data_IF_636393696241
#
_entry.id   IF_636393696241
#
_cell.length_a   1.000
_cell.length_b   1.000
_cell.length_c   1.000
_cell.angle_alpha   90.00
_cell.angle_beta   90.00
_cell.angle_gamma   90.00
#
_symmetry.space_group_name_H-M   'P 1'
#
loop_
_entity.id
_entity.type
_entity.pdbx_description
1 polymer ?
#
# COMPACT_ATOMS: atom_id res chain seq x y z
N UNK A 1 26.40 -33.65 -45.83
CA UNK A 1 25.06 -33.22 -45.99
C UNK A 1 25.07 -31.56 -46.23
N UNK A 2 24.09 -31.54 -47.05
CA UNK A 2 24.47 -29.90 -47.83
C UNK A 2 24.56 -28.77 -46.77
N UNK A 3 25.15 -28.04 -46.69
CA UNK A 3 24.98 -26.52 -45.79
C UNK A 3 23.14 -25.87 -46.01
N UNK A 4 22.57 -26.30 -46.89
CA UNK A 4 21.43 -26.15 -47.13
C UNK A 4 20.51 -26.98 -46.41
N UNK A 5 20.82 -28.26 -46.20
CA UNK A 5 19.62 -29.07 -45.32
C UNK A 5 19.81 -28.94 -44.03
N UNK A 6 20.63 -28.36 -43.63
CA UNK A 6 21.49 -27.85 -41.61
C UNK A 6 20.71 -27.00 -41.79
N UNK A 7 20.72 -25.99 -42.42
CA UNK A 7 19.89 -24.57 -42.35
C UNK A 7 18.07 -24.61 -42.43
N UNK A 8 17.85 -25.47 -43.28
CA UNK A 8 16.12 -25.94 -43.24
C UNK A 8 15.85 -26.63 -41.73
N UNK A 9 16.96 -27.75 -41.70
CA UNK A 9 15.90 -28.68 -40.58
C UNK A 9 16.36 -27.87 -39.12
N UNK A 10 17.49 -26.53 -39.02
CA UNK A 10 17.48 -25.76 -37.85
C UNK A 10 16.44 -24.97 -38.13
N UNK A 11 15.76 -24.19 -39.05
CA UNK A 11 14.87 -23.08 -39.23
C UNK A 11 13.49 -24.17 -38.66
N UNK A 12 13.02 -25.18 -38.82
CA UNK A 12 12.11 -25.74 -39.15
C UNK A 12 11.85 -26.73 -37.40
N UNK A 13 13.59 -26.77 -36.68
CA UNK A 13 13.60 -26.49 -35.39
C UNK A 13 13.18 -26.19 -33.96
N UNK A 14 13.50 -24.42 -34.88
CA UNK A 14 13.36 -23.30 -34.10
C UNK A 14 11.43 -22.79 -34.43
N UNK A 15 11.34 -23.05 -35.52
CA UNK A 15 9.64 -22.58 -35.86
C UNK A 15 8.71 -23.80 -34.79
N UNK A 16 9.45 -24.86 -34.67
CA UNK A 16 8.76 -26.08 -33.78
C UNK A 16 9.00 -25.71 -32.31
N UNK A 17 10.03 -25.31 -32.16
CA UNK A 17 9.98 -25.02 -30.60
C UNK A 17 9.32 -23.94 -30.07
N UNK A 18 9.09 -22.15 -31.05
CA UNK A 18 8.42 -21.47 -30.91
C UNK A 18 6.52 -21.81 -30.86
N UNK A 19 6.50 -22.74 -31.76
CA UNK A 19 4.90 -23.07 -31.73
C UNK A 19 4.49 -23.52 -30.93
N UNK A 20 5.06 -24.31 -30.17
CA UNK A 20 5.57 -25.25 -28.88
C UNK A 20 5.42 -23.94 -28.08
N UNK A 21 6.10 -23.76 -27.69
CA UNK A 21 5.84 -22.27 -26.58
C UNK A 21 4.87 -21.19 -26.54
N UNK A 22 4.74 -20.95 -28.01
CA UNK A 22 3.22 -20.54 -27.98
C UNK A 22 1.88 -21.02 -27.63
N UNK A 23 1.95 -22.32 -28.20
CA UNK A 23 0.84 -22.65 -27.33
C UNK A 23 0.97 -23.23 -26.33
N UNK A 24 1.78 -23.67 -25.64
CA UNK A 24 1.74 -23.88 -24.34
C UNK A 24 1.39 -22.50 -23.22
N UNK A 25 1.85 -21.35 -23.89
CA UNK A 25 1.89 -19.92 -23.43
C UNK A 25 0.25 -19.57 -23.38
N UNK A 26 -0.35 -19.98 -24.91
CA UNK A 26 -2.05 -19.67 -25.26
C UNK A 26 -2.72 -20.91 -25.17
N UNK A 27 -2.31 -22.15 -24.64
CA UNK A 27 -3.70 -23.05 -24.82
C UNK A 27 -3.20 -23.80 -22.96
N UNK A 28 -3.15 -22.47 -22.02
CA UNK A 28 -3.56 -22.67 -20.45
C UNK A 28 -2.69 -23.86 -20.16
N UNK A 29 -1.54 -24.17 -20.21
CA UNK A 29 -0.34 -24.98 -20.03
C UNK A 29 0.05 -24.72 -18.54
N UNK A 30 -0.17 -23.02 -18.39
CA UNK A 30 -0.13 -22.21 -16.88
C UNK A 30 -1.47 -21.93 -16.41
N UNK A 31 -2.46 -22.36 -17.07
CA UNK A 31 -4.02 -22.42 -16.15
C UNK A 31 -4.36 -23.46 -15.37
N UNK A 32 -3.15 -24.29 -15.00
CA UNK A 32 -2.76 -25.18 -13.72
C UNK A 32 -2.56 -24.58 -12.43
N UNK A 33 -2.07 -23.17 -12.46
CA UNK A 33 -1.90 -22.25 -11.51
C UNK A 33 -3.29 -21.83 -10.95
N UNK A 34 -4.05 -21.34 -12.11
CA UNK A 34 -5.35 -20.29 -11.86
C UNK A 34 -6.44 -21.37 -11.10
N UNK A 35 -6.27 -22.58 -12.35
CA UNK A 35 -7.14 -23.52 -11.79
C UNK A 35 -7.18 -23.82 -10.48
N UNK A 36 -5.45 -24.01 -9.82
CA UNK A 36 -5.18 -24.54 -8.17
C UNK A 36 -6.06 -22.85 -7.62
N UNK A 37 -5.55 -22.22 -8.04
CA UNK A 37 -6.23 -20.64 -6.84
C UNK A 37 -7.88 -20.70 -7.28
N UNK A 38 -8.65 -21.23 -8.30
CA UNK A 38 -9.91 -21.30 -7.94
C UNK A 38 -10.36 -22.55 -6.91
N UNK A 39 -9.67 -23.56 -6.66
CA UNK A 39 -10.14 -24.57 -5.81
C UNK A 39 -9.65 -24.25 -4.80
N UNK A 40 -8.84 -23.06 -4.15
CA UNK A 40 -8.43 -23.12 -2.51
C UNK A 40 -7.16 -23.76 -2.16
N UNK A 41 -6.61 -24.47 -2.85
CA UNK A 41 -5.58 -25.29 -3.17
C UNK A 41 -4.13 -24.33 -3.06
N UNK A 42 -5.00 -23.23 -3.07
CA UNK A 42 -3.38 -22.09 -3.80
C UNK A 42 -3.15 -21.44 -2.64
N UNK A 43 -1.72 -20.86 -2.12
CA UNK A 43 -1.55 -20.06 -1.35
C UNK A 43 -2.01 -18.47 -1.15
N UNK A 44 -2.65 -18.03 0.14
CA UNK A 44 -3.71 -16.82 -0.13
C UNK A 44 -2.70 -15.59 -0.35
N UNK A 45 -2.49 -15.14 -1.54
CA UNK A 45 -1.27 -14.05 -1.48
C UNK A 45 -1.85 -12.76 -1.28
N UNK A 46 -1.04 -11.92 -0.35
CA UNK A 46 -1.62 -10.27 -0.15
C UNK A 46 0.09 -9.46 -0.51
N UNK A 47 -0.43 -8.48 -1.51
CA UNK A 47 0.38 -7.76 -1.57
C UNK A 47 0.68 -6.89 -0.69
N UNK A 48 2.09 -6.24 -0.18
CA UNK A 48 2.51 -4.90 0.28
C UNK A 48 4.11 -4.50 0.31
N UNK A 49 3.68 -3.24 0.50
CA UNK A 49 4.92 -2.37 0.08
C UNK A 49 5.30 -2.09 1.49
N UNK A 50 6.83 -1.96 1.85
CA UNK A 50 7.74 -1.89 3.19
C UNK A 50 7.10 -0.19 3.80
N UNK A 51 5.79 0.19 3.76
CA UNK A 51 5.68 1.54 4.45
C UNK A 51 4.74 0.67 5.41
N UNK A 52 4.55 1.94 6.90
CA UNK A 52 3.63 1.77 7.41
C UNK A 52 2.29 1.47 7.69
N UNK A 53 1.71 2.03 6.90
CA UNK A 53 -0.18 1.52 6.39
C UNK A 53 -0.11 0.11 5.64
N UNK A 54 1.09 -1.18 5.45
CA UNK A 54 0.78 -2.10 5.78
C UNK A 54 1.46 -3.19 6.56
N UNK A 55 2.15 -2.29 7.75
CA UNK A 55 2.86 -3.33 8.69
C UNK A 55 1.94 -4.10 9.64
N UNK A 56 0.59 -3.86 9.58
CA UNK A 56 -0.38 -4.95 10.24
C UNK A 56 -0.36 -6.01 9.24
N UNK A 57 0.27 -6.65 7.79
CA UNK A 57 -0.17 -7.69 7.39
C UNK A 57 1.17 -8.57 7.39
N UNK A 58 2.77 -7.54 7.68
CA UNK A 58 3.60 -8.74 8.37
C UNK A 58 3.28 -9.29 9.67
N UNK A 59 2.72 -8.12 10.42
CA UNK A 59 2.41 -8.12 12.08
C UNK A 59 1.66 -9.78 12.12
N UNK A 60 0.77 -9.98 11.26
CA UNK A 60 -0.49 -11.05 10.97
C UNK A 60 -0.16 -12.13 10.71
N UNK A 61 1.06 -12.17 9.68
CA UNK A 61 1.84 -13.16 9.30
C UNK A 61 2.91 -13.40 10.39
N UNK A 62 3.41 -12.94 11.11
CA UNK A 62 4.30 -13.61 12.05
C UNK A 62 3.93 -14.09 13.35
N UNK A 63 2.99 -13.17 13.68
CA UNK A 63 2.28 -13.53 15.26
C UNK A 63 1.60 -14.95 15.05
N UNK A 64 0.76 -14.91 13.46
CA UNK A 64 0.33 -16.89 13.53
C UNK A 64 1.15 -17.47 13.26
N UNK A 65 2.15 -17.51 12.86
CA UNK A 65 3.27 -18.52 12.11
C UNK A 65 3.88 -18.72 13.26
N UNK A 66 3.78 -17.72 14.51
CA UNK A 66 4.65 -18.13 15.73
C UNK A 66 3.71 -18.94 17.17
N UNK A 67 2.03 -18.80 16.47
CA UNK A 67 1.03 -19.09 17.89
C UNK A 67 0.85 -20.30 17.13
N UNK A 68 0.88 -20.75 15.83
CA UNK A 68 -0.05 -21.63 15.17
C UNK A 68 0.67 -22.48 14.46
N UNK A 69 2.47 -22.43 14.22
CA UNK A 69 3.05 -22.74 13.46
C UNK A 69 3.04 -22.65 11.26
N UNK A 70 1.25 -21.68 11.07
CA UNK A 70 1.31 -21.41 9.92
C UNK A 70 0.77 -20.09 9.93
N UNK A 71 1.42 -19.56 8.57
CA UNK A 71 0.44 -18.26 8.49
C UNK A 71 -0.40 -17.93 7.58
N UNK A 72 -1.65 -17.22 7.63
CA UNK A 72 -2.86 -17.48 7.74
C UNK A 72 -2.80 -17.19 6.29
N UNK A 73 -2.12 -16.33 5.41
CA UNK A 73 -1.49 -15.45 3.90
C UNK A 73 0.08 -15.69 4.02
N UNK A 74 0.30 -15.56 2.56
CA UNK A 74 1.32 -15.88 1.97
C UNK A 74 1.94 -14.11 1.75
N UNK A 75 2.21 -13.16 2.68
CA UNK A 75 2.96 -11.70 1.90
C UNK A 75 3.91 -11.70 1.06
N UNK A 76 3.46 -10.91 -0.21
CA UNK A 76 3.91 -10.55 -1.24
C UNK A 76 4.86 -9.21 -1.20
N UNK A 77 6.51 -8.86 -1.14
CA UNK A 77 6.77 -7.55 -0.85
C UNK A 77 6.97 -6.99 -2.36
N UNK A 78 6.37 -5.62 -2.24
CA UNK A 78 6.63 -4.87 -3.53
C UNK A 78 7.33 -3.88 -3.24
N UNK A 79 8.33 -2.97 -4.52
CA UNK A 79 8.98 -1.64 -4.12
C UNK A 79 8.22 -0.39 -4.22
N UNK A 80 7.44 -0.53 -5.13
CA UNK A 80 5.94 0.48 -5.94
C UNK A 80 5.04 0.05 -6.10
N UNK A 81 4.35 1.03 -6.32
CA UNK A 81 2.48 1.45 -6.33
C UNK A 81 2.17 0.28 -8.19
N UNK A 82 3.27 0.75 -9.24
CA UNK A 82 2.77 0.04 -10.27
C UNK A 82 2.99 -1.45 -10.62
N UNK A 83 3.94 -1.58 -9.70
CA UNK A 83 4.46 -3.36 -9.95
C UNK A 83 3.31 -3.94 -8.92
N UNK A 84 3.17 -3.64 -7.77
CA UNK A 84 1.77 -3.92 -6.82
C UNK A 84 0.65 -3.97 -7.46
N UNK A 85 0.12 -2.96 -7.77
CA UNK A 85 -1.13 -2.80 -8.82
C UNK A 85 -1.56 -3.65 -10.18
N UNK A 86 -0.07 -3.85 -10.73
CA UNK A 86 -0.30 -4.57 -12.10
C UNK A 86 -0.68 -6.18 -11.46
N UNK A 87 0.49 -6.44 -10.83
CA UNK A 87 0.21 -7.68 -10.21
C UNK A 87 -1.38 -8.45 -9.39
N UNK A 88 -1.77 -7.57 -9.02
CA UNK A 88 -3.18 -7.58 -8.26
C UNK A 88 -3.79 -8.01 -9.66
N UNK A 89 -4.08 -6.72 -10.90
CA UNK A 89 -5.05 -6.98 -12.29
C UNK A 89 -4.69 -7.87 -12.90
N UNK A 90 -3.41 -8.93 -12.52
CA UNK A 90 -2.89 -10.02 -13.28
C UNK A 90 -3.57 -11.47 -12.17
N UNK A 91 -4.08 -11.10 -11.31
CA UNK A 91 -4.89 -11.97 -10.39
C UNK A 91 -3.70 -12.55 -9.91
N UNK A 92 -2.71 -12.11 -9.87
CA UNK A 92 -1.30 -12.99 -9.21
C UNK A 92 -0.94 -12.74 -7.40
N UNK A 93 -2.45 -12.12 -7.09
CA UNK A 93 -2.46 -11.73 -5.63
C UNK A 93 -4.10 -11.82 -5.53
N UNK A 94 -4.29 -12.39 -4.88
CA UNK A 94 -5.54 -12.61 -3.76
C UNK A 94 -6.32 -11.19 -2.90
N UNK A 95 -5.53 -10.17 -2.19
CA UNK A 95 -5.07 -9.21 -2.10
C UNK A 95 -4.28 -8.26 -2.09
N UNK A 96 -4.74 -6.70 -1.81
CA UNK A 96 -3.51 -6.12 -1.43
C UNK A 96 -3.61 -4.32 -0.93
N UNK A 97 -2.70 -3.97 -0.19
CA UNK A 97 -2.74 -2.91 0.17
C UNK A 97 -2.51 -1.85 -1.11
N UNK A 98 -3.55 -1.01 -1.26
CA UNK A 98 -3.58 0.10 -2.48
C UNK A 98 -3.90 1.74 -1.58
N UNK A 99 -3.49 2.22 -2.32
CA UNK A 99 -3.87 3.91 -2.07
C UNK A 99 -5.11 3.82 -2.12
N UNK A 100 -6.00 4.65 -1.26
CA UNK A 100 -7.92 4.40 -1.52
C UNK A 100 -8.39 5.20 -2.85
N UNK A 101 -8.35 6.44 -3.64
CA UNK A 101 -8.13 6.48 -4.00
C UNK A 101 -7.74 5.75 -5.65
N UNK A 102 -6.60 5.12 -5.91
CA UNK A 102 -6.06 4.07 -6.87
C UNK A 102 -7.01 3.17 -6.77
N UNK A 103 -7.52 2.52 -5.56
CA UNK A 103 -8.73 1.65 -5.66
C UNK A 103 -10.32 1.91 -6.15
N UNK A 104 -10.85 3.45 -5.71
CA UNK A 104 -11.91 3.97 -6.71
C UNK A 104 -11.73 4.31 -7.80
N UNK A 105 -10.20 4.71 -8.50
CA UNK A 105 -10.14 4.72 -9.62
C UNK A 105 -10.09 3.44 -10.54
N UNK A 106 -9.64 2.69 -10.00
CA UNK A 106 -9.86 0.84 -11.11
C UNK A 106 -11.39 0.62 -10.49
N UNK A 107 -12.13 0.80 -9.68
CA UNK A 107 -12.89 0.78 -9.66
C UNK A 107 -14.24 1.45 -10.70
N UNK A 108 -13.72 2.72 -11.22
CA UNK A 108 -14.54 3.69 -12.04
C UNK A 108 -14.18 3.16 -13.89
N UNK A 109 -12.96 2.53 -13.82
CA UNK A 109 -12.38 2.02 -14.84
C UNK A 109 -13.23 0.14 -14.80
N UNK A 110 -14.00 -0.07 -14.41
CA UNK A 110 -14.34 -1.14 -14.77
C UNK A 110 -14.09 -2.35 -13.91
N UNK A 111 -13.09 -2.34 -12.86
CA UNK A 111 -12.05 -3.71 -12.17
C UNK A 111 -13.03 -3.84 -11.19
N UNK A 112 -13.18 -5.62 -11.12
CA UNK A 112 -14.12 -5.66 -10.27
C UNK A 112 -13.53 -6.35 -9.30
N UNK A 113 -13.47 -5.22 -8.09
CA UNK A 113 -12.68 -4.70 -7.08
C UNK A 113 -13.04 -4.24 -5.56
N UNK A 114 -13.30 -4.85 -4.15
CA UNK A 114 -13.42 -4.19 -2.93
C UNK A 114 -12.60 -3.85 -2.27
N UNK A 115 -13.04 -2.39 -1.78
CA UNK A 115 -11.75 -1.87 -0.25
C UNK A 115 -13.21 -2.94 0.82
N UNK A 116 -12.10 -3.84 1.24
CA UNK A 116 -12.61 -4.65 2.73
C UNK A 116 -11.73 -3.84 3.75
N UNK A 117 -11.17 -3.54 4.30
CA UNK A 117 -10.95 -2.76 5.39
C UNK A 117 -9.91 -1.83 5.32
N UNK A 118 -9.04 -1.05 5.88
CA UNK A 118 -8.32 -0.12 6.12
C UNK A 118 -6.68 -0.88 6.61
N UNK A 119 -6.03 0.15 6.07
CA UNK A 119 -4.46 -0.81 6.14
C UNK A 119 -3.75 -0.02 8.04
N UNK A 120 -4.09 1.58 8.14
CA UNK A 120 -3.98 2.55 9.23
C UNK A 120 -4.48 3.58 8.66
N UNK A 121 -4.64 4.84 9.84
CA UNK A 121 -4.97 5.75 9.90
C UNK A 121 -3.82 6.87 9.93
N UNK A 122 -3.57 8.38 9.81
CA UNK A 122 -2.44 8.93 9.80
C UNK A 122 -1.37 8.43 9.09
N UNK A 123 0.20 8.55 9.76
CA UNK A 123 1.63 7.86 9.14
C UNK A 123 2.15 8.28 7.94
N UNK A 124 1.60 9.34 7.46
CA UNK A 124 1.84 10.51 6.11
C UNK A 124 2.48 11.71 6.63
N UNK A 125 4.01 12.04 6.26
CA UNK A 125 4.37 13.00 6.43
C UNK A 125 4.98 14.08 5.41
N UNK A 126 4.59 15.57 5.18
CA UNK A 126 5.48 16.32 4.55
C UNK A 126 6.67 16.47 5.11
N UNK A 127 7.70 16.07 3.99
CA UNK A 127 9.30 16.47 4.77
C UNK A 127 10.09 17.45 3.56
N UNK A 128 10.62 18.75 4.62
CA UNK A 128 11.48 19.41 3.55
C UNK A 128 13.16 19.36 3.63
N UNK A 129 13.69 19.82 3.29
CA UNK A 129 15.25 20.36 3.34
C UNK A 129 15.29 20.75 4.76
N UNK A 130 16.15 20.77 5.95
CA UNK A 130 16.66 21.30 6.90
C UNK A 130 16.77 22.46 6.90
N UNK A 131 17.80 22.85 5.45
CA UNK A 131 18.33 23.91 5.05
C UNK A 131 17.40 24.86 3.99
N UNK A 132 16.03 24.37 3.69
CA UNK A 132 15.25 25.00 2.90
C UNK A 132 14.22 26.34 3.52
N UNK A 133 13.78 27.35 3.19
CA UNK A 133 13.14 28.53 3.27
C UNK A 133 11.74 28.14 3.53
N UNK A 134 11.54 26.90 3.05
CA UNK A 134 9.72 26.24 2.85
C UNK A 134 9.41 25.86 4.93
N UNK A 135 8.85 26.66 4.86
CA UNK A 135 8.11 26.71 6.94
C UNK A 135 6.82 26.44 6.51
N UNK A 136 5.89 27.02 5.93
CA UNK A 136 4.52 26.79 5.95
C UNK A 136 3.99 26.31 4.57
N UNK A 137 3.08 26.17 4.18
CA UNK A 137 1.87 25.29 3.27
C UNK A 137 1.99 26.74 2.01
N UNK A 138 2.07 27.73 2.19
CA UNK A 138 2.32 28.63 1.43
C UNK A 138 3.42 29.17 0.52
N UNK A 139 4.48 28.49 1.53
CA UNK A 139 5.95 28.60 0.74
C UNK A 139 6.53 27.56 -0.22
N UNK A 140 5.45 26.43 -0.29
CA UNK A 140 5.34 25.07 -1.35
C UNK A 140 5.09 25.74 -2.59
N UNK A 141 4.96 27.45 -2.82
CA UNK A 141 4.53 28.01 -4.41
C UNK A 141 5.71 27.84 -5.16
N UNK A 142 5.82 27.79 -6.28
CA UNK A 142 6.45 27.10 -7.19
C UNK A 142 7.45 26.00 -7.09
N UNK A 143 6.98 25.23 -6.24
CA UNK A 143 8.37 24.20 -5.44
C UNK A 143 7.86 22.60 -6.20
N UNK A 144 8.61 22.14 -6.64
CA UNK A 144 8.68 20.81 -6.64
C UNK A 144 8.38 19.70 -5.72
N UNK A 145 7.24 18.96 -5.97
CA UNK A 145 6.85 18.02 -4.90
C UNK A 145 6.90 16.84 -5.29
N UNK A 146 7.51 15.78 -4.47
CA UNK A 146 7.62 14.45 -4.69
C UNK A 146 6.20 13.56 -4.07
N UNK A 147 5.50 13.14 -4.74
CA UNK A 147 4.14 12.24 -4.50
C UNK A 147 4.21 10.63 -4.62
N UNK A 148 3.64 9.97 -4.01
CA UNK A 148 3.73 8.13 -4.50
C UNK A 148 3.49 8.07 -5.49
N UNK A 149 2.12 8.57 -6.02
CA UNK A 149 1.41 8.37 -7.29
C UNK A 149 0.27 8.87 -7.62
N UNK A 150 -0.52 9.61 -8.83
CA UNK A 150 -0.93 10.43 -9.41
C UNK A 150 -2.50 10.48 -8.13
N UNK A 151 -2.67 8.94 -8.14
CA UNK A 151 -3.98 8.51 -7.32
C UNK A 151 -3.82 8.01 -6.15
N UNK A 152 -3.12 9.09 -5.20
CA UNK A 152 -3.13 8.99 -3.64
C UNK A 152 -3.39 9.98 -2.95
N UNK A 153 -3.59 9.54 -1.66
CA UNK A 153 -3.95 10.41 -1.11
C UNK A 153 -2.96 11.73 -0.50
N UNK A 154 -2.20 11.65 -0.79
CA UNK A 154 -0.72 12.64 -0.48
C UNK A 154 -1.17 13.13 -1.38
N UNK A 155 -1.50 13.63 -2.71
CA UNK A 155 -1.70 14.39 -3.78
C UNK A 155 -3.10 14.95 -3.15
N UNK A 156 -3.98 14.08 -2.66
CA UNK A 156 -5.52 14.95 -1.67
C UNK A 156 -4.65 16.12 -0.85
N UNK A 157 -3.91 15.21 -0.04
CA UNK A 157 -4.00 16.21 1.41
C UNK A 157 -2.88 17.71 0.52
N UNK A 158 -2.07 17.72 -0.30
CA UNK A 158 -1.75 18.96 -1.08
C UNK A 158 -2.92 19.90 -1.53
N UNK A 159 -3.86 18.87 -2.04
CA UNK A 159 -4.47 19.83 -2.92
C UNK A 159 -5.84 20.25 -1.93
N UNK A 160 -6.08 19.93 -0.85
CA UNK A 160 -7.23 20.24 0.54
C UNK A 160 -6.19 21.28 0.93
N UNK A 161 -5.19 20.94 1.59
CA UNK A 161 -3.90 22.08 2.08
C UNK A 161 -4.28 23.35 1.17
N UNK A 162 -4.13 23.32 0.39
CA UNK A 162 -3.74 24.52 -0.83
C UNK A 162 -5.68 24.98 -1.05
N UNK A 163 -6.30 24.28 -1.21
CA UNK A 163 -7.64 25.10 -1.31
C UNK A 163 -8.23 25.90 -0.41
N UNK A 164 -7.98 24.87 0.87
CA UNK A 164 -8.17 25.56 2.20
C UNK A 164 -7.26 27.22 2.09
N UNK A 165 -6.56 27.60 1.71
CA UNK A 165 -5.66 28.85 1.60
C UNK A 165 -6.05 29.30 0.32
N UNK A 166 -6.61 29.11 -0.64
CA UNK A 166 -7.20 29.75 -1.46
C UNK A 166 -6.45 29.84 -2.97
N UNK A 167 -5.09 28.98 -2.96
CA UNK A 167 -4.05 28.66 -3.66
C UNK A 167 -4.44 27.59 -4.67
N UNK A 168 -3.73 27.37 -5.97
CA UNK A 168 -4.36 26.37 -6.93
C UNK A 168 -3.64 25.24 -6.54
N UNK A 169 -3.67 24.28 -7.21
CA UNK A 169 -2.76 22.68 -7.28
C UNK A 169 -1.59 22.98 -8.09
N UNK A 170 -1.89 23.51 -9.45
CA UNK A 170 -1.33 24.03 -9.98
C UNK A 170 -0.17 25.29 -10.63
N UNK A 171 0.15 25.86 -8.78
CA UNK A 171 1.05 26.34 -8.27
C UNK A 171 2.51 25.52 -7.75
N UNK A 172 2.02 24.29 -8.06
CA UNK A 172 3.37 23.30 -7.86
C UNK A 172 3.86 22.58 -8.93
N UNK A 173 4.44 21.87 -8.60
CA UNK A 173 4.92 20.86 -9.47
C UNK A 173 5.05 19.23 -8.87
N UNK A 174 4.22 18.37 -9.27
CA UNK A 174 3.96 17.12 -8.65
C UNK A 174 4.67 16.38 -9.31
N UNK A 175 5.85 15.34 -9.18
CA UNK A 175 6.29 14.03 -9.49
C UNK A 175 6.16 13.20 -8.83
N UNK A 176 5.95 11.90 -9.60
CA UNK A 176 5.56 10.52 -9.18
C UNK A 176 6.92 9.76 -8.60
N UNK A 177 7.10 8.94 -7.57
CA UNK A 177 8.23 8.51 -7.15
C UNK A 177 7.96 7.53 -6.14
N UNK A 178 8.79 6.33 -6.30
CA UNK A 178 8.57 5.40 -5.02
C UNK A 178 9.12 5.69 -3.43
N UNK A 179 8.50 5.36 -3.15
CA UNK A 179 8.54 6.21 -1.44
C UNK A 179 10.25 6.01 -0.93
N UNK A 180 10.56 4.77 -1.43
CA UNK A 180 12.66 4.55 -0.59
C UNK A 180 13.39 5.55 -1.79
N UNK A 181 12.61 6.07 -2.32
CA UNK A 181 13.92 6.82 -3.81
C UNK A 181 13.38 8.40 -3.29
N UNK A 182 12.56 9.09 -2.37
CA UNK A 182 12.01 10.44 -2.14
C UNK A 182 13.19 10.71 -1.08
N UNK A 183 13.68 10.15 -0.13
CA UNK A 183 14.88 10.56 0.74
C UNK A 183 15.88 11.00 0.01
N UNK A 184 16.65 10.29 -0.49
CA UNK A 184 17.76 10.28 -1.49
C UNK A 184 17.16 11.78 -3.20
N UNK A 185 16.22 12.07 -3.32
CA UNK A 185 15.75 12.95 -4.03
C UNK A 185 15.53 14.17 -3.41
N UNK A 186 15.49 14.05 -2.22
CA UNK A 186 14.94 15.79 -1.46
C UNK A 186 16.65 15.96 -0.81
N UNK A 187 17.93 14.88 -0.52
CA UNK A 187 18.80 14.94 -0.75
C UNK A 187 19.67 15.88 -1.31
N UNK A 188 19.70 15.27 -2.62
CA UNK A 188 20.32 15.42 -3.67
C UNK A 188 19.58 16.69 -4.48
N UNK A 189 18.60 17.52 -3.91
CA UNK A 189 17.82 18.78 -4.12
C UNK A 189 17.07 18.33 -5.15
N UNK A 190 16.81 17.08 -6.39
CA UNK A 190 15.95 17.00 -6.91
C UNK A 190 14.37 17.47 -7.38
N UNK A 191 14.52 17.67 -6.08
CA UNK A 191 12.72 17.73 -5.73
C UNK A 191 13.10 18.44 -3.99
N UNK A 192 12.01 19.83 -4.12
CA UNK A 192 12.13 20.79 -2.94
C UNK A 192 11.19 19.76 -1.52
N UNK A 193 10.13 19.29 -1.75
CA UNK A 193 9.64 18.60 -0.68
C UNK A 193 9.31 16.83 -0.91
N UNK A 194 8.94 16.38 -0.27
CA UNK A 194 8.56 14.81 -0.34
C UNK A 194 7.43 14.71 0.75
N UNK A 195 5.96 13.66 0.11
CA UNK A 195 5.35 13.71 0.84
C UNK A 195 4.76 12.13 0.87
N UNK A 196 4.98 11.06 1.68
CA UNK A 196 4.66 10.07 1.40
C UNK A 196 4.39 9.47 3.00
N UNK A 197 3.83 7.82 2.77
CA UNK A 197 3.77 7.25 4.22
C UNK A 197 5.34 7.08 4.86
N UNK A 198 5.01 6.96 6.47
CA UNK A 198 6.37 6.00 7.23
C UNK A 198 6.79 4.65 6.20
N UNK A 199 8.07 4.21 6.57
CA UNK A 199 8.83 4.93 7.36
C UNK A 199 10.17 5.71 6.65
N UNK A 200 9.82 5.89 5.85
CA UNK A 200 10.87 6.54 4.47
C UNK A 200 11.16 7.80 4.86
N UNK A 201 9.99 8.73 5.20
CA UNK A 201 9.49 10.11 5.25
C UNK A 201 10.83 10.69 6.26
N UNK A 202 11.03 9.79 7.43
CA UNK A 202 11.12 9.56 9.00
C UNK A 202 12.95 9.68 8.54
N UNK A 203 13.57 8.76 7.47
CA UNK A 203 14.42 8.37 7.33
C UNK A 203 15.66 9.89 7.15
N UNK A 204 15.15 10.92 6.26
CA UNK A 204 15.47 12.44 6.15
C UNK A 204 15.84 13.20 7.35
N UNK A 205 14.97 13.00 8.74
CA UNK A 205 14.68 13.34 9.79
C UNK A 205 15.82 12.85 10.43
N UNK A 206 16.36 11.56 10.87
CA UNK A 206 16.48 10.81 11.18
C UNK A 206 18.60 11.11 11.31
N UNK A 207 18.51 11.26 9.60
CA UNK A 207 19.81 11.51 9.16
C UNK A 207 20.12 13.34 9.17
N UNK A 208 19.53 13.55 10.06
CA UNK A 208 19.08 15.16 9.88
C UNK A 208 19.39 16.60 8.93
N UNK A 209 19.22 15.73 7.40
CA UNK A 209 19.16 16.91 6.72
C UNK A 209 17.62 17.18 6.32
N UNK A 210 16.52 16.53 6.57
CA UNK A 210 15.21 16.72 6.21
C UNK A 210 14.74 17.30 8.12
N UNK A 211 13.09 17.92 7.59
CA UNK A 211 12.82 18.50 8.69
C UNK A 211 11.43 17.99 8.27
N UNK A 212 10.24 17.99 9.45
CA UNK A 212 8.84 18.09 9.21
C UNK A 212 8.51 19.02 8.83
N UNK A 213 7.59 19.41 7.59
CA UNK A 213 6.72 20.69 7.49
C UNK A 213 5.75 20.26 7.67
N UNK A 214 5.03 19.63 7.81
CA UNK A 214 3.61 18.94 8.15
C UNK A 214 3.38 17.34 8.46
N UNK A 215 2.70 16.90 9.59
CA UNK A 215 1.99 15.70 9.44
C UNK A 215 0.18 15.58 8.77
N UNK A 216 0.25 14.47 8.50
CA UNK A 216 -1.33 14.49 7.81
C UNK A 216 -2.61 14.68 8.84
N UNK A 217 -2.07 14.29 10.27
CA UNK A 217 -2.94 14.31 11.11
C UNK A 217 -3.34 15.72 11.56
N UNK A 218 -2.29 16.35 11.13
CA UNK A 218 -2.84 18.17 11.50
C UNK A 218 -3.21 19.02 10.46
N UNK A 219 -3.43 18.67 9.25
CA UNK A 219 -4.11 18.99 8.20
C UNK A 219 -4.83 18.25 7.97
N UNK A 220 -5.47 16.86 8.05
CA UNK A 220 -6.52 15.98 7.54
C UNK A 220 -6.44 14.95 8.83
N UNK A 221 -6.84 15.13 10.05
CA UNK A 221 -7.40 14.32 10.97
C UNK A 221 -8.09 12.99 10.96
N UNK A 222 -7.29 11.63 11.22
CA UNK A 222 -8.16 10.48 11.03
C UNK A 222 -7.47 9.95 9.38
N UNK A 223 -6.92 10.47 8.50
CA UNK A 223 -6.59 10.29 7.22
C UNK A 223 -6.50 8.84 7.18
N UNK A 224 -6.87 8.57 6.18
CA UNK A 224 -6.76 7.19 5.38
C UNK A 224 -5.93 7.31 4.51
N UNK A 225 -4.04 6.61 4.81
CA UNK A 225 -3.38 5.94 3.65
C UNK A 225 -3.46 5.53 2.52
N UNK A 226 -3.73 3.83 3.34
CA UNK A 226 -3.84 2.43 2.63
C UNK A 226 -5.27 2.20 2.59
N UNK A 227 -5.69 1.30 1.86
CA UNK A 227 -6.83 -0.02 2.13
C UNK A 227 -6.47 -1.20 1.49
N UNK A 228 -7.19 -2.14 2.45
CA UNK A 228 -7.05 -3.36 1.84
C UNK A 228 -8.13 -3.72 0.91
N UNK A 229 -7.49 -3.93 -0.52
CA UNK A 229 -8.52 -4.13 -1.48
C UNK A 229 -8.53 -6.10 -1.71
N UNK A 230 -9.26 -6.46 -2.15
CA UNK A 230 -9.61 -7.53 -2.99
C UNK A 230 -11.03 -7.56 -4.00
N UNK A 231 -10.18 -8.80 -4.99
CA UNK A 231 -11.05 -8.82 -5.85
C UNK A 231 -12.52 -9.45 -5.89
N UNK A 232 -13.56 -8.97 -6.76
CA UNK A 232 -14.64 -9.79 -6.12
C UNK A 232 -15.01 -11.16 -6.56
N UNK A 233 -14.23 -11.56 -7.39
CA UNK A 233 -14.03 -13.11 -8.12
C UNK A 233 -12.91 -13.91 -6.07
N UNK A 234 -12.49 -13.22 -5.29
CA UNK A 234 -11.72 -13.98 -4.75
C UNK A 234 -13.01 -13.75 -3.16
N UNK A 235 -13.78 -12.62 -3.00
CA UNK A 235 -14.75 -12.64 -2.32
C UNK A 235 -15.71 -13.82 -2.25
N UNK A 236 -15.81 -13.86 -3.85
CA UNK A 236 -17.16 -14.70 -4.10
C UNK A 236 -16.51 -16.12 -3.60
N UNK A 237 -15.16 -16.46 -4.47
CA UNK A 237 -14.73 -18.27 -3.85
C UNK A 237 -14.19 -18.92 -3.20
N UNK A 238 -13.44 -17.38 -1.85
CA UNK A 238 -12.52 -17.68 -1.22
C UNK A 238 -13.07 -16.81 0.13
N UNK A 239 -14.33 -16.67 0.38
CA UNK A 239 -14.78 -15.27 1.69
C UNK A 239 -14.29 -15.73 2.83
N UNK A 240 -14.16 -16.94 3.60
CA UNK A 240 -13.78 -17.31 4.47
C UNK A 240 -12.25 -16.77 4.68
N UNK A 241 -11.83 -17.11 3.61
CA UNK A 241 -10.35 -16.52 3.51
C UNK A 241 -9.95 -14.74 3.57
N UNK A 242 -10.77 -14.35 3.40
CA UNK A 242 -11.06 -13.17 3.17
C UNK A 242 -11.29 -12.68 4.38
N UNK A 243 -12.46 -13.45 5.62
CA UNK A 243 -12.44 -13.19 6.77
C UNK A 243 -11.55 -13.14 7.70
N UNK A 244 -10.66 -14.26 7.27
CA UNK A 244 -9.85 -14.33 8.20
C UNK A 244 -8.33 -13.58 8.16
N UNK A 245 -8.04 -12.95 7.23
CA UNK A 245 -7.06 -12.17 6.87
C UNK A 245 -7.69 -10.45 7.38
N UNK A 246 -8.79 -10.21 7.54
CA UNK A 246 -9.42 -8.74 7.80
C UNK A 246 -9.47 -9.41 9.31
N UNK A 247 -10.20 -9.76 9.76
CA UNK A 247 -9.85 -10.73 11.27
C UNK A 247 -8.24 -10.38 12.03
N UNK A 248 -7.15 -10.86 10.93
CA UNK A 248 -6.29 -11.01 11.32
C UNK A 248 -5.35 -9.47 11.60
N UNK A 249 -5.80 -8.42 10.22
CA UNK A 249 -5.45 -7.40 10.50
C UNK A 249 -6.12 -6.30 11.90
N UNK A 250 -7.55 -6.53 11.23
CA UNK A 250 -7.66 -6.19 12.71
C UNK A 250 -7.08 -6.04 14.59
N UNK A 251 -7.19 -7.39 14.72
CA UNK A 251 -6.54 -7.91 15.73
C UNK A 251 -4.93 -7.47 15.90
N UNK A 252 -3.94 -7.66 14.59
CA UNK A 252 -2.50 -6.65 14.69
C UNK A 252 -3.01 -5.44 14.91
N UNK A 253 -3.82 -4.51 14.47
CA UNK A 253 -3.97 -3.29 14.83
C UNK A 253 -4.14 -3.11 15.98
N UNK A 254 -5.25 -3.85 16.92
CA UNK A 254 -5.25 -3.96 18.21
C UNK A 254 -4.33 -3.92 18.92
N UNK A 255 -3.34 -5.29 18.46
CA UNK A 255 -1.90 -5.79 19.30
C UNK A 255 -1.01 -4.24 19.12
N UNK A 256 -0.88 -3.99 18.34
CA UNK A 256 0.11 -2.55 17.46
C UNK A 256 -0.10 -1.77 18.80
N UNK A 257 -1.58 -1.27 19.12
CA UNK A 257 -1.95 -0.05 19.77
C UNK A 257 -2.04 -0.53 21.13
N UNK A 258 -1.89 -1.30 21.55
CA UNK A 258 -1.86 -1.90 22.86
C UNK A 258 -0.98 -1.33 23.67
N UNK A 259 0.62 -1.15 23.50
CA UNK A 259 1.52 -1.20 24.20
C UNK A 259 3.03 -0.19 23.16
N UNK A 260 3.62 0.56 23.74
CA UNK A 260 4.74 0.61 23.09
C UNK A 260 5.86 -0.53 22.67
N UNK A 261 5.35 -1.08 23.76
CA UNK A 261 6.76 -2.28 23.44
C UNK A 261 6.41 -3.75 22.35
N UNK A 262 4.98 -3.29 22.19
CA UNK A 262 4.39 -4.30 20.73
C UNK A 262 4.53 -3.61 19.73
N UNK A 263 4.74 -2.27 19.37
CA UNK A 263 5.54 -1.27 18.67
C UNK A 263 6.46 -1.95 18.74
N UNK A 264 7.44 -1.97 19.73
CA UNK A 264 8.75 -2.19 19.19
C UNK A 264 8.96 -3.11 18.98
N UNK A 265 8.57 -4.46 19.40
CA UNK A 265 8.49 -6.01 19.04
C UNK A 265 8.28 -5.65 17.10
N UNK A 266 6.89 -5.02 16.73
CA UNK A 266 6.92 -5.25 15.78
C UNK A 266 8.08 -4.78 14.41
N UNK A 267 8.26 -3.44 15.11
CA UNK A 267 9.58 -2.96 14.52
C UNK A 267 10.88 -3.73 14.20
N UNK A 268 11.41 -4.21 15.01
CA UNK A 268 12.14 -5.49 14.90
C UNK A 268 11.80 -7.01 14.34
N UNK A 269 11.04 -7.28 13.86
CA UNK A 269 11.13 -8.75 13.00
C UNK A 269 10.22 -8.11 11.95
N UNK A 270 9.61 -6.99 11.38
CA UNK A 270 9.04 -6.51 10.71
C UNK A 270 10.33 -5.37 10.20
N UNK A 271 10.83 -5.02 10.22
CA UNK A 271 12.28 -4.20 9.64
C UNK A 271 13.16 -5.28 9.31
N UNK A 272 13.25 -6.36 9.98
CA UNK A 272 14.63 -7.73 9.34
C UNK A 272 14.03 -8.53 8.46
N UNK A 273 12.71 -8.64 8.83
CA UNK A 273 12.40 -10.45 8.03
C UNK A 273 11.43 -10.19 6.75
N UNK A 274 10.51 -8.80 6.94
CA UNK A 274 9.58 -8.39 5.59
C UNK A 274 10.03 -7.04 4.98
N UNK A 275 10.47 -6.04 5.67
CA UNK A 275 10.82 -5.20 4.99
C UNK A 275 12.56 -4.93 4.79
N UNK A 276 13.25 -5.65 5.00
CA UNK A 276 14.75 -5.73 4.61
C UNK A 276 15.61 -4.40 5.15
N UNK A 277 14.99 -3.72 6.19
CA UNK A 277 15.23 -2.30 6.27
C UNK A 277 16.06 -2.27 8.00
N UNK A 278 16.04 -1.56 8.08
CA UNK A 278 17.27 -0.95 9.42
C UNK A 278 15.67 -1.21 10.62
N UNK A 279 15.76 -1.82 11.73
CA UNK A 279 14.59 -1.54 12.80
C UNK A 279 14.76 0.01 13.12
N UNK A 280 15.69 0.30 13.41
CA UNK A 280 15.59 1.78 14.06
C UNK A 280 14.82 2.77 13.30
N UNK A 281 14.64 2.66 12.12
CA UNK A 281 13.64 3.30 11.24
C UNK A 281 11.77 2.99 11.84
N UNK A 282 11.57 2.23 11.88
CA UNK A 282 10.53 1.28 12.30
C UNK A 282 10.16 1.97 13.88
N UNK A 283 11.23 1.82 14.55
CA UNK A 283 11.13 1.90 15.99
C UNK A 283 10.97 3.67 16.19
N UNK A 284 12.13 4.38 15.48
CA UNK A 284 11.56 6.03 15.39
C UNK A 284 10.28 5.90 15.15
N UNK A 285 9.80 6.19 14.13
CA UNK A 285 8.24 6.11 13.51
C UNK A 285 7.27 5.62 14.13
N UNK A 286 7.54 4.64 15.21
CA UNK A 286 6.36 4.12 15.74
C UNK A 286 6.65 4.46 16.98
N UNK A 287 7.54 5.42 17.29
CA UNK A 287 7.16 6.48 19.08
C UNK A 287 7.19 7.75 18.47
N UNK A 288 8.15 8.23 17.52
CA UNK A 288 8.25 9.27 17.98
C UNK A 288 7.45 10.51 16.75
N UNK A 289 6.05 11.17 16.99
CA UNK A 289 5.71 11.10 18.01
C UNK A 289 4.74 9.82 18.47
N UNK A 290 4.65 9.43 19.59
CA UNK A 290 3.16 7.78 19.68
C UNK A 290 2.21 7.82 18.85
N UNK A 291 1.44 9.14 18.47
CA UNK A 291 0.76 9.28 17.56
C UNK A 291 0.78 9.53 16.29
N UNK A 292 1.74 9.16 15.69
CA UNK A 292 2.47 9.26 14.27
C UNK A 292 1.36 8.66 13.78
N UNK A 293 0.91 7.46 13.76
CA UNK A 293 0.50 6.42 13.00
C UNK A 293 -0.75 5.50 14.24
N UNK A 294 -1.76 5.39 13.42
CA UNK A 294 -3.06 4.48 14.60
C UNK A 294 -3.28 3.57 13.54
N UNK A 295 -3.46 2.44 14.52
CA UNK A 295 -3.87 1.12 13.97
C UNK A 295 -5.33 0.71 14.56
N UNK A 296 -6.08 1.42 15.29
CA UNK A 296 -7.39 1.17 15.75
C UNK A 296 -8.23 2.04 14.92
N UNK A 297 -9.38 1.89 15.02
CA UNK A 297 -10.66 2.31 14.41
C UNK A 297 -10.60 2.68 12.77
N UNK A 298 -10.48 1.49 11.95
CA UNK A 298 -9.58 0.46 10.74
C UNK A 298 -10.98 -0.18 10.27
N UNK A 299 -12.47 0.65 10.76
CA UNK A 299 -13.40 0.25 9.86
C UNK A 299 -13.78 1.36 8.55
N UNK A 300 -14.64 0.76 7.77
CA UNK A 300 -14.84 1.71 6.75
C UNK A 300 -15.70 2.53 6.84
N UNK A 301 -16.00 3.92 7.01
CA UNK A 301 -16.53 5.12 7.37
C UNK A 301 -16.82 5.61 5.98
N UNK A 302 -18.40 5.44 5.60
CA UNK A 302 -18.67 6.02 4.73
C UNK A 302 -18.05 7.31 4.12
N UNK A 303 -18.30 8.32 5.42
CA UNK A 303 -17.87 9.76 5.20
C UNK A 303 -16.56 10.03 5.01
N UNK A 304 -15.89 8.76 5.48
CA UNK A 304 -14.41 9.19 4.78
C UNK A 304 -13.64 9.06 3.27
N UNK A 305 -14.58 8.54 3.21
CA UNK A 305 -14.80 7.82 1.74
C UNK A 305 -15.08 9.04 1.13
N UNK A 306 -16.52 9.42 1.53
CA UNK A 306 -17.55 10.18 0.41
C UNK A 306 -16.20 11.91 0.27
N UNK A 307 -15.54 11.70 1.68
CA UNK A 307 -14.61 13.21 1.43
C UNK A 307 -13.25 12.91 0.40
N UNK A 308 -12.56 11.98 0.49
CA UNK A 308 -11.31 11.16 -0.83
C UNK A 308 -12.20 11.81 -2.04
N UNK A 309 -13.99 10.97 -2.37
CA UNK A 309 -14.54 10.75 -3.44
C UNK A 309 -14.12 12.27 -4.08
N UNK A 310 -15.19 13.42 -3.42
CA UNK A 310 -15.33 14.66 -3.57
C UNK A 310 -14.04 15.31 -4.16
N UNK A 311 -12.87 15.19 -3.04
CA UNK A 311 -11.47 15.93 -3.21
C UNK A 311 -10.84 15.11 -4.43
N UNK A 312 -10.89 13.68 -4.80
CA UNK A 312 -10.80 12.85 -6.05
C UNK A 312 -11.28 13.80 -7.38
N UNK A 313 -12.27 14.11 -7.22
CA UNK A 313 -13.44 14.73 -8.43
C UNK A 313 -12.96 16.11 -8.60
N UNK A 314 -12.81 17.01 -7.57
CA UNK A 314 -12.57 18.00 -7.64
C UNK A 314 -10.64 18.40 -8.03
N UNK A 315 -9.78 17.50 -7.93
CA UNK A 315 -8.79 17.35 -8.13
C UNK A 315 -8.62 16.74 -9.17
N UNK A 316 -9.90 16.16 -10.18
CA UNK A 316 -9.15 15.74 -11.20
C UNK A 316 -8.69 14.53 -11.50
N UNK A 317 -8.88 13.81 -10.57
CA UNK A 317 -7.96 12.47 -10.34
C UNK A 317 -9.16 10.99 -10.50
N UNK A 318 -10.26 11.25 -10.08
CA UNK A 318 -11.50 11.04 -10.02
C UNK A 318 -12.64 10.98 -10.90
N UNK A 319 -13.72 10.22 -11.66
CA UNK A 319 -14.53 10.49 -12.46
C UNK A 319 -15.86 10.70 -11.41
N UNK A 320 -15.61 10.10 -10.76
CA UNK A 320 -17.31 10.41 -9.98
C UNK A 320 -18.38 9.20 -10.15
N UNK A 321 -18.11 8.42 -10.97
CA UNK A 321 -18.93 7.42 -11.35
C UNK A 321 -18.94 5.73 -10.77
N UNK A 322 -17.99 6.21 -9.36
CA UNK A 322 -18.09 4.83 -8.98
C UNK A 322 -18.11 5.70 -7.33
N UNK A 323 -19.41 4.97 -6.62
CA UNK A 323 -19.23 5.41 -5.15
C UNK A 323 -19.33 4.83 -3.97
N UNK A 324 -19.41 4.78 -2.92
CA UNK A 324 -19.01 3.84 -2.13
C UNK A 324 -19.56 2.39 -1.45
N UNK A 325 -20.91 2.17 -2.27
CA UNK A 325 -21.98 0.57 -2.24
C UNK A 325 -20.76 0.04 -3.83
N UNK A 326 -20.11 0.68 -4.46
CA UNK A 326 -19.84 0.26 -6.10
C UNK A 326 -18.26 -0.43 -5.16
N UNK A 327 -17.65 0.41 -4.64
CA UNK A 327 -16.06 0.19 -4.27
C UNK A 327 -15.72 -0.55 -2.57
N UNK A 328 -16.63 -0.35 -1.85
CA UNK A 328 -16.25 -0.44 -0.73
C UNK A 328 -17.71 -1.83 -0.15
N UNK A 329 -17.05 -3.12 0.40
CA UNK A 329 -17.61 -3.97 1.35
C UNK A 329 -17.44 -3.78 2.55
N UNK A 330 -17.96 -3.44 3.52
CA UNK A 330 -18.17 -3.27 4.86
C UNK A 330 -18.92 -4.75 5.30
N UNK A 331 -18.93 -5.44 5.11
CA UNK A 331 -19.98 -7.05 5.79
C UNK A 331 -18.27 -7.88 5.85
N UNK A 332 -17.34 -7.38 5.80
CA UNK A 332 -16.25 -7.68 6.63
C UNK A 332 -15.80 -7.42 7.80
N UNK A 333 -16.18 -6.08 8.08
CA UNK A 333 -15.54 -5.42 9.02
C UNK A 333 -16.76 -5.88 10.29
N UNK A 334 -15.55 -5.83 11.50
CA UNK A 334 -16.49 -6.81 12.79
C UNK A 334 -16.11 -5.45 13.94
N UNK A 335 -17.78 -5.09 14.84
CA UNK A 335 -17.50 -4.83 15.76
C UNK A 335 -16.41 -4.20 16.22
N UNK A 336 -15.67 -2.86 16.37
CA UNK A 336 -14.19 -2.41 16.89
C UNK A 336 -14.34 -2.96 18.43
N UNK A 337 -15.77 -3.15 19.25
CA UNK A 337 -15.47 -3.47 20.37
C UNK A 337 -15.07 -4.84 20.57
N UNK A 338 -16.09 -5.64 19.39
CA UNK A 338 -15.48 -7.30 20.21
C UNK A 338 -14.58 -7.63 19.26
N UNK A 339 -13.38 -6.88 18.49
CA UNK A 339 -11.87 -7.49 18.22
C UNK A 339 -11.14 -7.78 19.23
N UNK A 340 -10.79 -8.43 19.44
CA UNK A 340 -9.51 -9.20 20.72
C UNK A 340 -8.27 -8.56 19.90
N UNK A 341 -7.43 -8.25 20.48
CA UNK A 341 -5.95 -8.27 20.04
C UNK A 341 -5.64 -9.84 20.47
N UNK A 342 -4.23 -10.10 19.15
CA UNK A 342 -3.28 -10.87 19.69
C UNK A 342 -3.07 -11.41 20.99
N UNK A 343 -2.66 -12.66 21.25
CA UNK A 343 -2.37 -12.65 22.69
C UNK A 343 -1.11 -13.77 22.39
N UNK A 344 -0.27 -12.54 22.16
CA UNK A 344 1.21 -12.94 21.73
C UNK A 344 2.07 -11.69 22.58
N UNK A 345 3.45 -12.47 23.53
CA UNK A 345 4.30 -11.74 23.73
C UNK A 345 5.61 -12.54 23.24
N UNK A 346 6.78 -11.34 22.78
CA UNK A 346 7.53 -12.06 22.19
C UNK A 346 8.15 -12.79 23.24
N UNK A 347 9.26 -13.82 23.27
CA UNK A 347 10.39 -13.96 23.85
C UNK A 347 11.32 -12.81 24.11
N UNK A 348 11.97 -13.00 25.32
CA UNK A 348 12.15 -12.16 26.59
C UNK A 348 13.47 -12.64 25.59
#
# INVERSE_FOLDING_TARGET
>A
MSMRRTVILGSLGWVAVISLLHGAMNLGVFDRASARRERGDAPFRVGFIPVTCHLTCPVTNFINEKMTGDGIFEPIRFNGWPELKETFLANDLEATFILAPMAMSLREQGVPIKIVYLGHRDGTTMMVRKDSTIFRIEDLQGRTIAVPNRFSNQRLIIFKAFKERGMSIDAVTLVEMPPPDMPAALYSRSVDAVISGEPFMAQSEMDGYGRVLFMTKDVWPDFISCVLAVSERVIETRRDDVQRLVDGIARSGKWLDRSMAHRMQAADFSGKQYYHQDPKLLRFVLSKPPDRVKYTNLSLVRKDFEEIERLGIEAGILSGTAHFDDYADPSFVRDESSIRPYDYEAPQ
#
